data_IF_068328038216
#
_entry.id   IF_068328038216
#
_cell.length_a   1.000
_cell.length_b   1.000
_cell.length_c   1.000
_cell.angle_alpha   90.00
_cell.angle_beta   90.00
_cell.angle_gamma   90.00
#
_symmetry.space_group_name_H-M   'P 1'
#
loop_
_entity.id
_entity.type
_entity.pdbx_description
1 polymer ?
#
# COMPACT_ATOMS: atom_id res chain seq x y z
N UNK A 1 54.54 -2.73 36.34
CA UNK A 1 54.10 -3.01 35.40
C UNK A 1 53.08 -3.78 35.30
N UNK A 2 51.94 -3.20 34.74
CA UNK A 2 50.40 -3.29 34.51
C UNK A 2 50.08 -2.82 33.06
N UNK A 3 49.78 -4.17 32.53
CA UNK A 3 49.21 -4.53 30.84
C UNK A 3 47.94 -3.80 30.82
N UNK A 4 48.07 -2.59 29.68
CA UNK A 4 46.83 -2.20 29.65
C UNK A 4 46.02 -3.16 28.06
N UNK A 5 44.88 -3.48 28.39
CA UNK A 5 44.16 -4.13 27.38
C UNK A 5 43.30 -3.28 26.81
N UNK A 6 44.08 -2.80 25.67
CA UNK A 6 42.86 -2.29 25.24
C UNK A 6 41.81 -2.86 23.93
N UNK A 7 40.87 -2.39 25.00
CA UNK A 7 39.25 -3.12 24.30
C UNK A 7 38.83 -2.24 23.11
N UNK A 8 39.35 -2.27 22.01
CA UNK A 8 38.76 -1.69 20.53
C UNK A 8 37.14 -2.07 20.35
N UNK A 9 36.34 -1.52 21.39
CA UNK A 9 34.94 -1.45 21.18
C UNK A 9 34.42 -1.56 19.66
N UNK A 10 34.37 -2.67 18.81
CA UNK A 10 33.76 -2.06 17.92
C UNK A 10 32.68 -2.07 17.24
N UNK A 11 31.89 -0.56 17.45
CA UNK A 11 30.63 -0.35 17.37
C UNK A 11 30.10 -0.80 15.74
N UNK A 12 29.82 -1.72 15.58
CA UNK A 12 28.73 -1.87 14.13
C UNK A 12 27.54 -1.07 14.43
N UNK A 13 27.65 0.04 13.74
CA UNK A 13 26.32 0.81 13.65
C UNK A 13 25.96 0.40 12.21
N UNK A 14 24.66 -0.65 12.76
CA UNK A 14 24.06 -1.06 11.91
C UNK A 14 22.78 -0.14 11.08
N UNK A 15 23.59 0.71 10.13
CA UNK A 15 23.13 1.60 9.72
C UNK A 15 21.79 0.80 8.81
N UNK A 16 20.17 1.40 9.69
CA UNK A 16 18.99 0.65 9.22
C UNK A 16 18.82 1.58 8.13
N UNK A 17 19.64 1.35 7.00
CA UNK A 17 19.28 1.15 5.63
C UNK A 17 18.25 0.51 5.21
N UNK A 18 16.92 0.66 4.18
CA UNK A 18 15.84 -0.45 4.37
C UNK A 18 16.31 -1.32 3.28
N UNK A 19 17.01 -2.69 3.56
CA UNK A 19 16.96 -3.34 2.49
C UNK A 19 16.64 -3.34 1.07
N UNK A 20 17.73 -2.91 0.53
CA UNK A 20 17.19 -2.78 -1.29
C UNK A 20 16.76 -4.25 -1.66
N UNK A 21 15.89 -4.24 -2.33
CA UNK A 21 15.29 -5.04 -3.04
C UNK A 21 16.89 -5.94 -3.87
N UNK A 22 16.71 -7.15 -3.90
CA UNK A 22 17.34 -7.83 -4.35
C UNK A 22 17.41 -7.51 -5.79
N UNK A 23 18.57 -7.24 -6.56
CA UNK A 23 19.25 -6.92 -7.87
C UNK A 23 18.35 -7.61 -8.87
N UNK A 24 18.24 -8.74 -8.58
CA UNK A 24 16.93 -9.48 -9.84
C UNK A 24 15.48 -8.93 -9.91
N UNK A 25 14.96 -8.61 -8.89
CA UNK A 25 14.30 -7.74 -8.81
C UNK A 25 13.91 -6.22 -9.48
N UNK A 26 15.14 -5.52 -9.44
CA UNK A 26 15.38 -4.02 -10.03
C UNK A 26 14.32 -3.51 -11.32
N UNK A 27 14.72 -4.57 -11.82
CA UNK A 27 14.00 -4.53 -13.34
C UNK A 27 12.29 -4.92 -13.22
N UNK A 28 11.76 -5.67 -12.97
CA UNK A 28 10.54 -5.19 -12.58
C UNK A 28 10.37 -4.41 -11.75
N UNK A 29 10.85 -3.95 -10.79
CA UNK A 29 10.32 -3.14 -9.42
C UNK A 29 10.01 -1.93 -10.53
N UNK A 30 11.16 -1.55 -11.40
CA UNK A 30 11.08 -0.36 -12.03
C UNK A 30 10.08 -0.05 -12.88
N UNK A 31 9.99 -1.21 -13.69
CA UNK A 31 8.81 -0.98 -14.50
C UNK A 31 7.67 -0.78 -13.77
N UNK A 32 7.05 -1.68 -12.83
CA UNK A 32 6.08 -1.34 -12.07
C UNK A 32 5.61 -0.02 -11.40
N UNK A 33 6.80 0.83 -11.26
CA UNK A 33 6.58 2.25 -10.44
C UNK A 33 6.67 3.01 -11.70
N UNK A 34 7.26 2.64 -13.14
CA UNK A 34 6.41 3.06 -14.33
C UNK A 34 5.31 2.82 -14.83
N UNK A 35 4.36 1.87 -14.25
CA UNK A 35 3.38 1.30 -14.90
C UNK A 35 2.51 2.03 -15.88
N UNK A 36 2.11 3.56 -15.37
CA UNK A 36 1.59 4.46 -16.20
C UNK A 36 2.26 4.67 -17.92
N UNK A 37 3.62 4.11 -18.00
CA UNK A 37 4.12 4.24 -19.25
C UNK A 37 3.69 3.07 -20.02
N UNK A 38 3.29 3.34 -21.29
CA UNK A 38 3.55 2.34 -22.79
C UNK A 38 2.80 0.25 -21.93
N UNK A 39 3.70 0.43 -21.95
CA UNK A 39 3.40 -1.41 -21.83
C UNK A 39 4.11 -2.28 -20.17
N UNK A 40 4.79 -1.10 -19.94
CA UNK A 40 5.45 -1.55 -18.30
C UNK A 40 4.69 -2.55 -17.66
N UNK A 41 3.37 -2.13 -17.35
CA UNK A 41 3.03 -2.81 -16.29
C UNK A 41 3.09 -4.36 -16.69
N UNK A 42 2.86 -4.99 -18.05
CA UNK A 42 2.53 -5.92 -18.81
C UNK A 42 3.49 -7.01 -18.84
N UNK A 43 5.13 -5.80 -19.07
CA UNK A 43 6.49 -6.25 -19.22
C UNK A 43 7.18 -6.39 -18.05
N UNK A 44 6.32 -5.91 -16.68
CA UNK A 44 6.94 -6.25 -15.73
C UNK A 44 6.17 -7.61 -15.00
N UNK A 45 4.59 -7.64 -15.51
CA UNK A 45 4.13 -8.85 -15.37
C UNK A 45 4.92 -10.37 -15.90
N UNK A 46 5.21 -10.08 -17.10
CA UNK A 46 6.13 -11.14 -18.44
C UNK A 46 7.63 -11.69 -17.68
N UNK A 47 8.12 -10.46 -17.09
CA UNK A 47 9.78 -10.89 -16.01
C UNK A 47 9.47 -11.43 -15.13
N UNK A 48 8.30 -11.54 -14.40
CA UNK A 48 7.81 -11.53 -12.77
C UNK A 48 7.22 -13.55 -12.76
N UNK A 49 6.69 -13.67 -13.82
CA UNK A 49 6.22 -14.90 -14.51
C UNK A 49 7.56 -16.03 -14.90
N UNK A 50 8.32 -15.49 -15.27
CA UNK A 50 9.72 -16.37 -15.82
C UNK A 50 10.44 -16.91 -14.04
N UNK A 51 10.33 -15.79 -13.66
CA UNK A 51 11.01 -16.18 -12.13
C UNK A 51 10.58 -17.38 -11.07
N UNK A 52 9.70 -17.77 -11.82
CA UNK A 52 9.10 -19.37 -11.51
C UNK A 52 8.02 -18.80 -9.81
N UNK A 53 7.40 -19.87 -9.78
CA UNK A 53 6.40 -19.83 -8.70
C UNK A 53 6.61 -20.42 -7.19
N UNK A 54 7.75 -20.26 -6.77
CA UNK A 54 8.54 -20.78 -5.70
C UNK A 54 9.06 -19.70 -4.36
N UNK A 55 9.50 -18.75 -5.20
CA UNK A 55 10.06 -17.31 -5.21
C UNK A 55 9.06 -16.56 -4.25
N UNK A 56 8.68 -16.05 -3.19
CA UNK A 56 7.93 -15.50 -2.66
C UNK A 56 7.92 -14.34 -2.87
N UNK A 57 8.91 -13.67 -2.79
CA UNK A 57 9.23 -12.56 -3.28
C UNK A 57 8.72 -12.05 -4.61
N UNK A 58 9.30 -13.15 -5.63
CA UNK A 58 8.82 -12.84 -7.22
C UNK A 58 6.73 -12.79 -7.34
N UNK A 59 6.51 -13.60 -6.37
CA UNK A 59 4.95 -14.33 -6.32
C UNK A 59 4.44 -12.70 -5.49
N UNK A 60 4.58 -12.10 -4.59
CA UNK A 60 4.28 -11.04 -3.97
C UNK A 60 4.33 -9.53 -5.10
N UNK A 61 5.13 -9.53 -5.64
CA UNK A 61 5.23 -9.08 -6.30
C UNK A 61 4.06 -9.06 -8.13
N UNK A 62 4.56 -10.46 -8.51
CA UNK A 62 3.20 -10.72 -9.23
C UNK A 62 2.00 -10.32 -9.13
N UNK A 63 1.51 -10.72 -7.78
CA UNK A 63 0.28 -10.23 -7.42
C UNK A 63 -0.29 -8.92 -7.62
N UNK A 64 0.81 -8.30 -6.72
CA UNK A 64 0.78 -6.50 -6.64
C UNK A 64 0.57 -6.13 -8.45
N UNK A 65 1.04 -6.25 -9.45
CA UNK A 65 1.01 -6.20 -10.69
C UNK A 65 -0.49 -6.90 -11.31
N UNK A 66 -0.47 -7.78 -10.96
CA UNK A 66 -2.17 -8.32 -11.26
C UNK A 66 -3.11 -7.46 -10.95
N UNK A 67 -3.05 -7.02 -9.62
CA UNK A 67 -4.28 -6.42 -8.86
C UNK A 67 -4.24 -4.88 -9.58
N UNK A 68 -3.22 -4.24 -9.59
CA UNK A 68 -3.42 -3.09 -11.09
C UNK A 68 -3.34 -3.72 -12.47
N UNK A 69 -3.38 -4.56 -13.07
CA UNK A 69 -3.81 -4.91 -14.34
C UNK A 69 -5.03 -5.03 -14.18
N UNK A 70 -5.76 -6.11 -12.70
CA UNK A 70 -7.51 -5.64 -13.06
C UNK A 70 -8.22 -4.73 -12.63
N UNK A 71 -7.29 -3.66 -12.17
CA UNK A 71 -7.73 -1.95 -12.05
C UNK A 71 -8.15 -1.55 -13.50
N UNK A 72 -7.19 -1.59 -14.46
CA UNK A 72 -7.57 -1.36 -15.75
C UNK A 72 -8.49 -1.41 -16.27
N UNK A 73 -9.02 -3.20 -16.00
CA UNK A 73 -10.30 -3.86 -16.53
C UNK A 73 -11.39 -2.84 -16.50
N UNK A 74 -12.30 -2.88 -17.55
CA UNK A 74 -13.76 -2.49 -17.01
C UNK A 74 -14.74 -3.64 -16.88
N UNK A 75 -14.80 -4.56 -17.53
CA UNK A 75 -15.76 -5.82 -17.16
C UNK A 75 -15.70 -6.29 -15.82
N UNK A 76 -16.51 -6.59 -15.06
CA UNK A 76 -16.47 -6.52 -13.54
C UNK A 76 -15.58 -8.27 -13.57
N UNK A 77 -16.47 -9.16 -14.75
CA UNK A 77 -15.32 -10.64 -14.64
C UNK A 77 -13.98 -10.60 -14.52
N UNK A 78 -13.72 -9.65 -15.97
CA UNK A 78 -12.14 -9.76 -16.34
C UNK A 78 -11.77 -9.04 -15.22
N UNK A 79 -11.71 -7.90 -14.06
CA UNK A 79 -10.98 -7.21 -12.40
C UNK A 79 -11.12 -8.72 -11.78
N UNK A 80 -12.23 -9.56 -12.05
CA UNK A 80 -12.57 -10.65 -10.88
C UNK A 80 -11.31 -11.73 -11.18
N UNK A 81 -11.05 -12.22 -12.78
CA UNK A 81 -9.91 -12.89 -12.47
C UNK A 81 -8.82 -12.35 -12.08
N UNK A 82 -8.21 -11.25 -12.77
CA UNK A 82 -7.49 -10.76 -12.38
C UNK A 82 -7.06 -10.43 -11.07
N UNK A 83 -7.57 -10.18 -9.73
CA UNK A 83 -8.04 -9.99 -8.35
C UNK A 83 -7.48 -11.51 -7.86
N UNK A 84 -8.82 -12.46 -8.38
CA UNK A 84 -8.87 -13.95 -8.25
C UNK A 84 -7.17 -14.93 -8.33
N UNK A 85 -6.71 -14.55 -9.76
CA UNK A 85 -5.29 -15.10 -9.74
C UNK A 85 -4.75 -14.04 -8.40
N UNK A 86 -4.44 -13.03 -8.65
CA UNK A 86 -3.28 -12.21 -7.60
C UNK A 86 -3.79 -13.08 -6.40
N UNK A 87 -4.80 -13.08 -5.51
CA UNK A 87 -5.13 -13.40 -4.50
C UNK A 87 -4.16 -14.85 -4.33
N UNK A 88 -4.49 -16.09 -5.10
CA UNK A 88 -3.59 -17.34 -5.24
C UNK A 88 -2.24 -17.25 -4.70
N UNK A 89 -1.63 -16.03 -5.58
CA UNK A 89 -0.40 -15.97 -5.72
C UNK A 89 -0.39 -15.19 -4.02
N UNK A 90 -0.72 -14.47 -3.94
CA UNK A 90 -0.54 -13.48 -2.32
C UNK A 90 -0.80 -14.51 -1.54
N UNK A 91 -1.73 -15.42 -1.08
CA UNK A 91 -1.96 -16.64 -0.41
C UNK A 91 -0.37 -17.66 -0.36
N UNK A 92 0.07 -18.13 -1.24
CA UNK A 92 1.26 -18.79 -1.71
C UNK A 92 2.02 -18.17 -1.12
N UNK A 93 2.08 -16.35 -1.29
CA UNK A 93 3.62 -15.83 -0.73
C UNK A 93 3.50 -15.48 0.84
N UNK A 94 2.73 -15.18 1.30
CA UNK A 94 2.24 -15.33 2.83
C UNK A 94 2.32 -16.87 3.22
N UNK A 95 2.13 -18.25 2.77
CA UNK A 95 2.50 -19.35 3.13
C UNK A 95 3.98 -19.73 3.24
N UNK A 96 4.47 -19.00 2.31
CA UNK A 96 6.27 -19.53 1.69
C UNK A 96 7.08 -18.50 2.71
N UNK A 97 6.74 -17.39 3.14
CA UNK A 97 7.46 -16.35 3.91
C UNK A 97 6.09 -15.45 4.38
N UNK A 98 5.92 -16.19 5.78
CA UNK A 98 5.31 -15.73 6.75
C UNK A 98 5.38 -14.35 7.42
N UNK A 99 6.55 -14.39 7.46
CA UNK A 99 7.78 -13.42 8.35
C UNK A 99 7.50 -11.72 7.06
N UNK A 100 7.29 -11.74 5.88
CA UNK A 100 7.64 -10.79 4.46
C UNK A 100 5.99 -9.87 4.94
N UNK A 101 5.94 -8.52 5.87
CA UNK A 101 5.72 -7.94 5.74
C UNK A 101 4.63 -7.36 4.51
N UNK A 102 5.54 -7.34 2.73
CA UNK A 102 5.02 -6.98 1.91
C UNK A 102 3.84 -8.27 1.29
N UNK A 103 3.94 -9.65 1.46
CA UNK A 103 3.36 -10.58 0.83
C UNK A 103 1.70 -10.33 2.27
N UNK A 104 1.73 -9.60 3.51
CA UNK A 104 0.47 -9.72 4.11
C UNK A 104 -0.20 -8.57 3.74
N UNK A 105 1.03 -7.28 3.47
CA UNK A 105 0.09 -5.94 2.92
C UNK A 105 -0.50 -6.78 1.71
N UNK A 106 -0.03 -7.06 0.65
CA UNK A 106 -0.23 -7.45 -0.93
C UNK A 106 -1.32 -8.31 -0.84
N UNK A 107 -1.54 -9.57 -0.01
CA UNK A 107 -2.67 -10.50 0.14
C UNK A 107 -3.61 -9.56 1.20
N UNK A 108 -3.77 -8.56 2.10
CA UNK A 108 -4.71 -7.90 2.43
C UNK A 108 -5.25 -7.16 1.38
N UNK A 109 -4.43 -6.72 0.05
CA UNK A 109 -5.28 -5.87 -0.59
C UNK A 109 -5.46 -6.40 -1.53
N UNK A 110 -5.33 -7.79 -1.69
CA UNK A 110 -6.72 -7.97 -2.71
C UNK A 110 -7.69 -8.47 -2.64
N UNK A 111 -7.92 -9.23 -0.82
CA UNK A 111 -9.08 -9.08 -0.10
C UNK A 111 -9.94 -8.03 -0.33
N UNK A 112 -9.48 -6.81 -0.24
CA UNK A 112 -10.07 -5.57 -0.48
C UNK A 112 -10.56 -5.45 -1.89
N UNK A 113 -10.11 -5.87 -2.62
CA UNK A 113 -10.63 -5.37 -4.16
C UNK A 113 -11.58 -6.28 -4.80
N UNK A 114 -11.13 -7.87 -4.02
CA UNK A 114 -12.13 -8.70 -4.71
C UNK A 114 -13.54 -8.64 -4.31
N UNK A 115 -13.30 -7.99 -2.03
CA UNK A 115 -14.59 -7.53 -1.70
C UNK A 115 -15.63 -6.55 -2.89
N UNK A 116 -14.65 -5.27 -2.59
CA UNK A 116 -15.02 -4.30 -3.64
C UNK A 116 -15.85 -4.81 -4.64
N UNK A 117 -15.36 -5.43 -5.95
CA UNK A 117 -16.12 -5.91 -7.13
C UNK A 117 -17.54 -6.99 -6.62
N UNK A 118 -17.27 -8.01 -5.69
CA UNK A 118 -18.21 -8.83 -5.33
C UNK A 118 -19.81 -7.67 -4.83
N UNK A 119 -19.60 -6.55 -4.30
CA UNK A 119 -20.33 -5.50 -3.75
C UNK A 119 -20.44 -5.51 -2.23
N UNK A 120 -21.24 -4.92 -1.80
CA UNK A 120 -21.06 -4.43 -0.51
C UNK A 120 -21.34 -5.39 0.72
N UNK A 121 -22.31 -6.54 0.56
CA UNK A 121 -22.38 -7.05 1.47
C UNK A 121 -21.24 -8.66 1.54
N UNK A 122 -20.73 -8.67 0.60
CA UNK A 122 -19.60 -9.91 0.38
C UNK A 122 -18.21 -8.90 0.83
N UNK A 123 -18.01 -7.94 0.40
CA UNK A 123 -17.15 -7.10 1.08
C UNK A 123 -17.10 -6.78 2.77
N UNK A 124 -18.48 -7.09 3.57
CA UNK A 124 -18.31 -7.36 4.86
C UNK A 124 -17.55 -8.51 5.19
N UNK A 125 -17.66 -9.60 4.73
CA UNK A 125 -17.11 -10.89 5.48
C UNK A 125 -15.33 -10.76 5.14
N UNK A 126 -14.96 -9.88 4.71
CA UNK A 126 -13.61 -9.78 4.37
C UNK A 126 -12.82 -9.07 5.20
N UNK A 127 -13.85 -7.78 5.74
CA UNK A 127 -13.00 -6.81 6.73
C UNK A 127 -12.22 -7.70 7.95
N UNK A 128 -12.47 -8.32 8.37
CA UNK A 128 -11.78 -9.18 9.41
C UNK A 128 -10.72 -9.63 9.39
N UNK A 129 -10.82 -10.57 7.68
CA UNK A 129 -9.40 -11.04 7.11
C UNK A 129 -8.30 -9.95 6.89
N UNK A 130 -8.98 -8.79 6.50
CA UNK A 130 -8.59 -7.80 5.87
C UNK A 130 -7.44 -6.74 7.12
N UNK A 131 -8.13 -6.58 8.04
CA UNK A 131 -7.78 -6.36 9.53
C UNK A 131 -7.00 -6.94 9.83
N UNK A 132 -6.59 -8.27 9.94
CA UNK A 132 -5.37 -9.46 10.55
C UNK A 132 -4.56 -9.14 9.89
N UNK A 133 -4.10 -9.44 8.06
CA UNK A 133 -3.26 -9.30 7.46
C UNK A 133 -2.66 -7.75 7.78
N UNK A 134 -3.33 -6.38 8.10
CA UNK A 134 -2.62 -5.05 8.37
C UNK A 134 -1.91 -4.83 9.88
N UNK A 135 -2.46 -5.50 10.57
CA UNK A 135 -2.10 -6.12 11.85
C UNK A 135 -0.84 -7.16 11.96
N UNK A 136 -0.84 -7.99 11.25
CA UNK A 136 0.10 -8.47 11.33
C UNK A 136 1.79 -8.07 10.51
N UNK A 137 1.22 -6.89 9.38
CA UNK A 137 1.98 -6.31 8.65
C UNK A 137 2.63 -5.40 9.92
N UNK A 138 1.95 -4.89 10.65
CA UNK A 138 2.02 -3.44 11.34
C UNK A 138 3.07 -4.44 12.74
N UNK A 139 2.69 -5.52 12.99
CA UNK A 139 3.53 -6.60 14.18
C UNK A 139 4.78 -6.33 13.36
N UNK A 140 5.05 -7.27 12.50
CA UNK A 140 6.40 -7.54 11.34
C UNK A 140 7.13 -5.71 11.00
N UNK A 141 6.35 -4.96 11.01
CA UNK A 141 6.80 -3.20 10.55
C UNK A 141 6.21 -2.44 10.97
N UNK A 142 6.16 -1.99 12.25
CA UNK A 142 5.40 -1.08 12.99
C UNK A 142 5.55 0.76 12.22
N UNK A 143 6.03 0.77 11.65
CA UNK A 143 6.38 1.39 10.34
C UNK A 143 5.91 2.20 9.43
N UNK A 144 5.24 0.82 8.96
CA UNK A 144 4.40 0.87 7.71
C UNK A 144 3.46 1.68 7.94
N UNK A 145 3.41 2.75 6.93
CA UNK A 145 2.32 3.73 6.59
C UNK A 145 1.72 2.96 5.77
N UNK A 146 1.63 2.48 4.77
CA UNK A 146 0.87 1.74 3.79
C UNK A 146 -0.36 0.74 4.69
N UNK A 147 0.41 0.51 5.90
CA UNK A 147 -0.66 -0.80 6.49
C UNK A 147 -1.73 0.70 7.27
N UNK A 148 -1.24 1.21 8.35
CA UNK A 148 -1.81 2.37 8.82
C UNK A 148 -2.65 2.84 7.80
N UNK A 149 -2.88 3.39 6.59
CA UNK A 149 -3.38 3.60 5.45
C UNK A 149 -4.50 3.19 4.91
N UNK A 150 -4.24 1.70 5.19
CA UNK A 150 -6.00 0.57 4.78
C UNK A 150 -6.36 0.63 5.92
N UNK A 151 -5.94 0.70 7.01
CA UNK A 151 -6.56 0.45 8.12
C UNK A 151 -7.56 1.61 8.07
N UNK A 152 -6.85 2.86 8.51
CA UNK A 152 -7.72 4.02 8.83
C UNK A 152 -8.59 4.41 7.31
N UNK A 153 -8.60 4.05 6.13
CA UNK A 153 -9.63 3.71 4.93
C UNK A 153 -10.59 3.30 4.84
N UNK A 154 -10.30 2.03 5.75
CA UNK A 154 -11.40 0.68 6.21
C UNK A 154 -12.35 1.70 7.67
N UNK A 155 -11.31 1.77 8.38
CA UNK A 155 -11.83 2.60 9.77
C UNK A 155 -13.43 3.41 9.35
N UNK A 156 -13.22 4.12 7.76
CA UNK A 156 -13.80 5.55 7.71
C UNK A 156 -14.73 4.91 6.79
N UNK A 157 -14.79 3.68 5.82
CA UNK A 157 -15.76 3.69 5.07
C UNK A 157 -16.91 2.74 5.54
N UNK A 158 -16.28 1.67 6.46
CA UNK A 158 -17.14 0.56 7.55
C UNK A 158 -18.10 1.59 8.49
N UNK A 159 -19.63 1.26 8.17
CA UNK A 159 -20.66 1.41 9.07
C UNK A 159 -20.05 1.25 10.61
N UNK A 160 -20.66 2.16 11.44
CA UNK A 160 -20.17 1.69 12.88
C UNK A 160 -20.42 0.24 13.55
N UNK A 161 -21.67 0.27 13.14
CA UNK A 161 -22.16 -0.93 13.60
C UNK A 161 -21.55 -2.75 13.48
N UNK A 162 -20.49 -1.86 11.81
CA UNK A 162 -19.40 -3.05 11.68
C UNK A 162 -18.13 -3.00 12.25
N UNK A 163 -17.88 -2.21 13.18
CA UNK A 163 -16.37 -1.78 13.30
C UNK A 163 -16.21 -0.64 13.09
N UNK A 164 -16.57 0.42 12.67
CA UNK A 164 -16.01 1.82 11.99
C UNK A 164 -16.06 2.74 12.83
N UNK A 165 -14.81 3.76 12.39
CA UNK A 165 -15.11 4.22 13.56
C UNK A 165 -13.97 5.81 12.58
N UNK A 166 -14.73 6.46 12.55
CA UNK A 166 -14.33 7.68 11.43
C UNK A 166 -13.30 8.48 12.12
N UNK A 167 -13.82 8.68 13.25
CA UNK A 167 -12.05 9.28 14.13
C UNK A 167 -10.75 8.75 14.44
N UNK A 168 -10.72 7.24 14.33
CA UNK A 168 -10.23 6.23 14.37
C UNK A 168 -9.35 6.07 12.98
N UNK A 169 -10.23 6.58 11.92
CA UNK A 169 -9.72 6.30 10.91
C UNK A 169 -8.83 7.42 9.88
N UNK A 170 -9.05 8.81 10.62
CA UNK A 170 -8.36 10.20 10.65
C UNK A 170 -7.13 9.69 11.47
N UNK A 171 -7.21 9.21 12.57
CA UNK A 171 -5.81 9.27 13.42
C UNK A 171 -4.80 7.94 12.63
N UNK A 172 -5.31 6.79 11.74
CA UNK A 172 -4.75 6.22 11.56
C UNK A 172 -4.14 6.69 9.87
N UNK A 173 -5.09 7.54 9.22
CA UNK A 173 -4.10 8.00 8.12
C UNK A 173 -2.93 9.54 8.39
N UNK A 174 -3.49 9.73 9.72
CA UNK A 174 -2.58 10.69 9.86
C UNK A 174 -1.35 10.41 10.20
N UNK A 175 -1.01 9.19 10.72
CA UNK A 175 -0.09 8.19 10.92
C UNK A 175 0.75 7.88 9.61
N UNK A 176 -0.39 7.35 9.24
CA UNK A 176 0.50 6.90 7.51
C UNK A 176 1.18 8.34 6.57
N UNK A 177 0.34 9.17 6.75
CA UNK A 177 0.90 10.90 6.09
C UNK A 177 2.16 11.16 7.21
N UNK A 178 2.53 10.94 8.46
CA UNK A 178 3.19 11.07 8.96
C UNK A 178 4.81 10.08 8.65
N UNK A 179 4.33 8.76 8.64
CA UNK A 179 5.17 8.03 8.36
C UNK A 179 5.90 7.98 6.84
N UNK A 180 5.29 8.18 5.87
CA UNK A 180 5.12 8.27 4.45
C UNK A 180 4.97 9.38 3.57
N UNK A 181 5.55 10.77 3.53
CA UNK A 181 4.94 12.49 3.32
C UNK A 181 5.21 12.28 1.88
N UNK A 182 5.87 11.59 1.82
CA UNK A 182 5.89 11.15 -0.30
C UNK A 182 5.30 10.66 -1.02
N UNK A 183 4.15 10.00 -0.28
CA UNK A 183 3.14 8.99 -0.92
C UNK A 183 2.11 9.34 -0.83
N UNK A 184 1.15 9.94 -1.99
CA UNK A 184 0.58 11.20 -2.18
C UNK A 184 -0.77 10.83 -2.20
N UNK A 185 -1.38 8.98 -1.75
CA UNK A 185 -2.56 8.86 -1.70
C UNK A 185 -2.77 8.69 -0.38
N UNK A 186 -2.04 8.60 0.60
CA UNK A 186 -2.15 8.98 1.97
C UNK A 186 -2.94 10.42 2.43
N UNK A 187 -2.63 11.19 1.23
CA UNK A 187 -2.92 12.84 1.41
C UNK A 187 -4.82 12.71 0.91
N UNK A 188 -4.58 12.44 0.08
CA UNK A 188 -6.36 11.90 -0.88
C UNK A 188 -7.43 11.10 0.22
N UNK A 189 -6.81 10.41 0.82
CA UNK A 189 -7.41 9.24 1.92
C UNK A 189 -7.83 10.16 2.91
N UNK A 190 -6.51 10.82 3.84
CA UNK A 190 -6.61 11.78 4.71
C UNK A 190 -7.61 13.16 4.40
N UNK A 191 -7.73 13.74 2.99
CA UNK A 191 -8.67 14.64 3.18
C UNK A 191 -10.10 14.30 3.18
N UNK A 192 -10.30 13.14 2.62
CA UNK A 192 -11.68 12.41 2.54
C UNK A 192 -11.98 12.23 3.89
N UNK A 193 -10.97 11.43 4.74
CA UNK A 193 -11.42 11.14 6.27
C UNK A 193 -11.91 12.43 7.06
N UNK A 194 -10.99 13.43 6.87
CA UNK A 194 -11.23 15.05 7.33
C UNK A 194 -12.57 15.44 6.83
N UNK A 195 -13.01 15.37 5.29
CA UNK A 195 -14.35 15.79 5.00
C UNK A 195 -15.75 14.63 5.58
N UNK A 196 -15.42 13.71 6.04
CA UNK A 196 -16.13 12.45 6.42
C UNK A 196 -16.43 13.18 8.49
N UNK A 197 -15.64 13.85 8.86
CA UNK A 197 -15.66 14.33 10.61
C UNK A 197 -15.75 15.72 10.11
N UNK A 198 -16.08 16.37 9.36
CA UNK A 198 -16.42 18.00 8.93
C UNK A 198 -15.08 18.71 8.93
N UNK A 199 -13.39 18.23 9.24
CA UNK A 199 -12.67 19.11 9.42
C UNK A 199 -12.28 19.59 8.17
N UNK A 200 -12.80 20.54 6.99
CA UNK A 200 -13.02 21.18 5.85
C UNK A 200 -11.78 21.87 5.77
N UNK A 201 -10.62 22.28 6.67
CA UNK A 201 -9.46 23.07 6.59
C UNK A 201 -8.47 22.40 6.79
N UNK A 202 -8.41 21.13 7.12
CA UNK A 202 -7.57 20.23 7.60
C UNK A 202 -7.46 19.33 6.27
N UNK A 203 -8.50 18.85 5.75
CA UNK A 203 -8.49 18.49 4.64
C UNK A 203 -7.91 19.26 3.03
N UNK A 204 -8.39 20.87 3.16
CA UNK A 204 -7.48 21.36 1.98
C UNK A 204 -6.38 21.13 2.15
N UNK A 205 -5.91 21.34 3.59
CA UNK A 205 -4.12 21.44 4.24
C UNK A 205 -3.35 20.00 3.61
N UNK A 206 -4.58 18.87 3.40
CA UNK A 206 -3.66 17.91 3.39
C UNK A 206 -4.08 17.46 1.75
N UNK A 207 -4.64 18.03 1.15
CA UNK A 207 -4.26 17.89 -0.49
C UNK A 207 -3.14 18.70 -1.12
N UNK A 208 -3.30 20.06 -0.20
CA UNK A 208 -2.59 21.02 -1.19
C UNK A 208 -0.86 20.48 -1.00
N UNK A 209 -0.72 19.37 0.38
CA UNK A 209 0.45 18.75 0.71
C UNK A 209 1.12 18.19 -0.59
N UNK A 210 0.35 16.92 -1.64
CA UNK A 210 0.35 16.30 -2.55
C UNK A 210 1.29 17.10 -3.29
N UNK A 211 1.17 18.76 -3.73
CA UNK A 211 1.49 19.74 -5.03
C UNK A 211 3.23 19.97 -4.61
N UNK A 212 3.42 19.56 -3.02
CA UNK A 212 4.85 20.01 -2.20
C UNK A 212 5.80 18.72 -2.41
N UNK A 213 5.23 17.48 -3.07
CA UNK A 213 5.81 16.15 -2.54
C UNK A 213 6.91 16.45 -4.28
N UNK A 214 8.19 16.61 -4.30
CA UNK A 214 9.14 16.67 -5.19
C UNK A 214 9.33 15.79 -6.01
N UNK A 215 9.43 14.33 -4.70
CA UNK A 215 9.89 12.93 -4.83
C UNK A 215 9.29 11.95 -4.87
N UNK A 216 8.18 11.85 -5.54
CA UNK A 216 6.85 10.72 -5.10
C UNK A 216 7.59 9.46 -4.91
N UNK A 217 6.84 8.68 -3.66
CA UNK A 217 6.96 7.24 -3.62
C UNK A 217 6.51 5.97 -4.40
N UNK A 218 5.67 6.76 -5.20
CA UNK A 218 4.81 5.95 -5.75
C UNK A 218 5.06 6.88 -7.52
N UNK A 219 5.34 6.90 -8.50
CA UNK A 219 5.48 7.84 -9.62
C UNK A 219 4.32 7.80 -10.66
N UNK A 220 3.94 6.11 -10.41
CA UNK A 220 2.61 5.54 -11.45
C UNK A 220 1.21 5.76 -10.99
N UNK A 221 0.93 6.43 -9.76
CA UNK A 221 0.22 7.09 -8.99
C UNK A 221 -0.26 8.67 -8.71
N UNK A 222 1.12 9.03 -8.86
CA UNK A 222 1.21 10.65 -8.49
C UNK A 222 0.48 11.59 -9.41
N UNK A 223 0.50 11.32 -10.59
CA UNK A 223 -0.07 12.76 -11.78
C UNK A 223 -1.94 12.55 -11.51
N UNK A 224 -2.37 11.02 -11.03
CA UNK A 224 -4.12 10.70 -11.08
C UNK A 224 -4.22 11.38 -9.36
N UNK A 225 -3.56 11.36 -8.36
CA UNK A 225 -3.71 11.91 -7.09
C UNK A 225 -3.70 13.66 -7.47
N UNK A 226 -2.96 14.05 -8.17
CA UNK A 226 -2.52 15.48 -8.24
C UNK A 226 -3.82 15.80 -8.88
N UNK A 227 -4.32 15.18 -10.05
CA UNK A 227 -6.11 15.74 -10.72
C UNK A 227 -6.64 15.27 -9.65
N UNK A 228 -6.85 14.66 -9.13
CA UNK A 228 -8.01 14.42 -7.78
C UNK A 228 -7.56 15.79 -6.41
N UNK A 229 -6.72 16.36 -6.39
CA UNK A 229 -7.05 16.75 -5.55
C UNK A 229 -7.13 18.09 -5.77
N UNK A 230 -7.05 18.51 -6.94
CA UNK A 230 -7.33 20.01 -7.86
C UNK A 230 -8.58 19.78 -8.27
N UNK A 231 -9.47 18.62 -8.30
CA UNK A 231 -10.68 18.73 -8.50
C UNK A 231 -11.46 18.68 -7.02
N UNK A 232 -11.31 17.77 -5.75
CA UNK A 232 -11.38 18.07 -4.71
C UNK A 232 -11.20 19.44 -4.31
N UNK A 233 -10.20 20.02 -4.17
CA UNK A 233 -10.26 21.71 -4.06
C UNK A 233 -11.19 22.49 -4.59
N UNK A 234 -10.98 22.69 -5.49
CA UNK A 234 -12.18 23.38 -6.80
C UNK A 234 -13.45 23.11 -6.17
N UNK A 235 -13.88 21.68 -5.67
CA UNK A 235 -15.13 21.37 -5.29
C UNK A 235 -15.43 22.62 -3.66
N UNK A 236 -14.26 22.23 -3.04
CA UNK A 236 -14.20 22.69 -1.83
C UNK A 236 -13.78 24.40 -1.65
N UNK A 237 -14.02 24.97 -2.94
CA UNK A 237 -14.01 26.20 -3.25
C UNK A 237 -13.17 26.69 -2.86
N UNK A 238 -11.72 26.26 -3.09
CA UNK A 238 -10.41 27.21 -3.08
C UNK A 238 -9.64 27.28 -4.75
#
# INVERSE_FOLDING_TARGET
MILAVNLACLLLAASLAGAQAPAVFSEPDRLYFHRHQGRNLEDSIALLEKMGAEDPAALWRLGRSLLRLGERKEAKADKLADYTRAEELLQKAVALAPSDPQAHYWYGISLGRRGQVRGVLRSLFLVKPLRREMRTVLELDPKSGAAHHVLGQMLVDIPAIAGGSKKEGVRELEKAAELEPDYSPHFTALAEAYLAVGEKAKAKAALRHIFDIKTPADPGEYDDNVKEAREMLKKLGD
#
